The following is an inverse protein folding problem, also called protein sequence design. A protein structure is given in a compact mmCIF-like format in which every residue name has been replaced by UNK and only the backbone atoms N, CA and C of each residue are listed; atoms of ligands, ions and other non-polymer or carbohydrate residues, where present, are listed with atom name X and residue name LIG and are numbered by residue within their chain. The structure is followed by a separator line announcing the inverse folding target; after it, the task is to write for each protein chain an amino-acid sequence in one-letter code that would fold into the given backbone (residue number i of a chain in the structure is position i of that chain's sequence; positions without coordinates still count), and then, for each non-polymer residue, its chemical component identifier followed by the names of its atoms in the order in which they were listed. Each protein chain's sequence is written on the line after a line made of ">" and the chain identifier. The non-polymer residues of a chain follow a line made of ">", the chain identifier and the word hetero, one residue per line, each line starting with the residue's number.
data_IF_928405985576
#
_entry.id   IF_928405985576
#
_cell.length_a   1.000
_cell.length_b   1.000
_cell.length_c   1.000
_cell.angle_alpha   90.00
_cell.angle_beta   90.00
_cell.angle_gamma   90.00
#
_symmetry.space_group_name_H-M   'P 1'
#
loop_
_entity.id
_entity.type
_entity.pdbx_description
1 polymer ?
#
# COMPACT_ATOMS: atom_id res chain seq x y z
N UNK A 1 6.10 12.24 0.49
CA UNK A 1 6.91 11.32 -0.23
C UNK A 1 8.20 11.61 -0.72
N UNK A 2 8.82 10.84 -1.94
CA UNK A 2 10.66 10.85 -1.72
C UNK A 2 10.72 12.27 -1.99
N UNK A 3 10.57 13.19 -2.64
CA UNK A 3 10.62 14.57 -2.74
C UNK A 3 10.91 15.10 -1.32
N UNK A 4 10.22 14.95 -0.47
CA UNK A 4 9.54 15.37 0.82
C UNK A 4 10.72 15.19 1.79
N UNK A 5 11.16 13.68 1.49
CA UNK A 5 12.46 12.95 2.48
C UNK A 5 13.48 14.00 1.73
N UNK A 6 13.71 14.36 0.55
CA UNK A 6 14.98 14.58 0.10
C UNK A 6 15.22 16.65 0.56
N UNK A 7 13.83 16.84 1.16
CA UNK A 7 14.18 18.25 1.05
C UNK A 7 13.96 17.91 3.01
N UNK A 8 13.47 17.06 3.72
CA UNK A 8 13.09 17.27 5.32
C UNK A 8 14.28 16.53 5.78
N UNK A 9 14.69 14.75 5.18
CA UNK A 9 15.13 13.99 5.74
C UNK A 9 13.97 13.29 6.27
N UNK A 10 13.01 13.46 6.15
CA UNK A 10 11.95 12.28 6.76
C UNK A 10 10.58 12.28 5.40
N UNK A 11 9.95 11.04 5.62
CA UNK A 11 9.34 10.78 4.27
C UNK A 11 7.76 11.41 4.89
N UNK A 12 7.25 12.00 6.46
CA UNK A 12 6.32 12.60 6.76
C UNK A 12 6.64 13.62 7.64
N UNK A 13 5.76 14.57 7.63
CA UNK A 13 5.92 15.46 9.36
C UNK A 13 5.74 14.90 10.55
N UNK A 14 6.16 15.06 11.25
CA UNK A 14 6.56 14.24 12.73
C UNK A 14 5.16 13.95 13.83
N UNK A 15 4.19 14.85 13.11
CA UNK A 15 2.75 14.31 13.29
C UNK A 15 2.19 14.25 12.30
N UNK A 16 2.43 13.73 11.35
CA UNK A 16 1.99 13.33 10.45
C UNK A 16 1.02 12.29 10.46
N UNK A 17 0.93 11.46 11.44
CA UNK A 17 -0.14 10.27 11.75
C UNK A 17 -1.15 11.66 12.61
N UNK A 18 -0.69 11.83 13.40
CA UNK A 18 -2.05 12.89 14.03
C UNK A 18 -2.89 13.38 13.44
N UNK A 19 -2.05 14.08 11.80
CA UNK A 19 -2.73 14.74 11.14
C UNK A 19 -3.54 14.09 10.27
N UNK A 20 -3.46 13.03 10.14
CA UNK A 20 -4.45 12.08 9.26
C UNK A 20 -5.17 11.45 9.82
N UNK A 21 -5.23 11.11 11.49
CA UNK A 21 -6.41 10.37 12.20
C UNK A 21 -7.65 10.74 12.24
N UNK A 22 -8.14 12.38 11.87
CA UNK A 22 -9.21 12.76 11.86
C UNK A 22 -9.80 12.60 10.79
N UNK A 23 -9.50 11.97 9.66
CA UNK A 23 -10.24 11.93 8.21
C UNK A 23 -10.86 10.63 8.52
N UNK A 24 -11.85 10.24 7.98
CA UNK A 24 -12.72 8.88 7.62
C UNK A 24 -11.35 8.11 6.97
N UNK A 25 -11.38 8.41 5.73
CA UNK A 25 -10.58 7.34 4.88
C UNK A 25 -8.98 8.07 4.00
N UNK A 26 -8.35 7.69 3.80
CA UNK A 26 -6.87 7.70 3.26
C UNK A 26 -6.46 6.89 1.58
N UNK A 27 -7.03 7.95 0.84
CA UNK A 27 -6.70 7.85 -0.45
C UNK A 27 -5.29 8.39 -0.93
N UNK A 28 -4.47 6.68 -1.37
CA UNK A 28 -2.74 6.79 -1.64
C UNK A 28 -2.37 6.55 -2.67
N UNK A 29 -2.13 7.38 -3.16
CA UNK A 29 -1.09 7.38 -4.35
C UNK A 29 0.14 5.77 -4.70
N UNK A 30 1.34 5.90 -5.08
CA UNK A 30 2.52 5.92 -4.82
C UNK A 30 3.69 6.46 -4.00
N UNK A 31 4.45 5.51 -3.50
CA UNK A 31 5.71 5.96 -2.81
C UNK A 31 6.97 5.00 -3.44
N UNK A 32 8.23 5.78 -3.48
CA UNK A 32 9.29 4.57 -4.10
C UNK A 32 9.60 6.04 -5.11
N UNK A 33 11.16 5.86 -5.06
CA UNK A 33 12.16 6.68 -6.08
C UNK A 33 13.32 6.15 -6.05
N UNK A 34 14.05 5.90 -7.31
CA UNK A 34 15.30 5.22 -7.47
C UNK A 34 16.32 6.25 -6.64
N UNK A 35 16.34 7.26 -6.22
CA UNK A 35 17.34 8.09 -5.80
C UNK A 35 17.13 8.09 -3.94
N UNK A 36 16.16 7.07 -3.51
CA UNK A 36 15.46 6.90 -2.08
C UNK A 36 15.24 5.88 -2.02
N UNK A 37 16.22 4.83 -1.01
CA UNK A 37 16.42 3.40 -0.92
C UNK A 37 14.53 2.83 -0.37
N UNK A 38 14.44 1.63 -0.93
CA UNK A 38 12.87 1.25 -1.03
C UNK A 38 12.96 0.76 1.34
N UNK A 39 13.36 0.27 2.04
CA UNK A 39 13.56 0.08 3.30
C UNK A 39 13.07 1.85 3.68
N UNK A 40 13.33 3.34 3.49
CA UNK A 40 13.46 3.99 4.10
C UNK A 40 12.15 4.63 3.52
N UNK A 41 11.42 4.79 2.59
CA UNK A 41 10.41 4.59 1.86
C UNK A 41 9.51 3.75 2.60
N UNK A 42 9.22 2.55 2.71
CA UNK A 42 8.58 1.90 3.17
C UNK A 42 8.21 1.69 4.94
N UNK A 43 9.56 1.93 5.39
CA UNK A 43 9.28 2.26 6.77
C UNK A 43 9.22 3.26 7.79
N UNK A 44 9.38 4.50 6.76
CA UNK A 44 9.31 6.29 7.30
C UNK A 44 8.15 6.61 7.01
N UNK A 45 6.79 5.99 6.57
CA UNK A 45 5.27 6.06 6.48
C UNK A 45 4.88 5.21 5.80
N UNK A 46 4.85 4.14 4.93
CA UNK A 46 3.85 3.21 4.90
C UNK A 46 3.30 2.52 6.10
N UNK A 47 4.44 1.37 6.44
CA UNK A 47 4.50 0.65 7.90
C UNK A 47 3.80 1.36 8.91
N UNK A 48 4.52 2.75 9.35
CA UNK A 48 3.73 3.14 10.62
C UNK A 48 2.07 3.86 10.29
N UNK A 49 1.74 4.34 8.93
CA UNK A 49 0.18 4.43 8.68
C UNK A 49 -0.68 2.98 8.58
N UNK A 50 0.09 1.84 8.85
CA UNK A 50 -0.63 0.85 8.59
C UNK A 50 -0.89 0.29 9.94
N UNK A 51 0.66 0.11 10.56
CA UNK A 51 0.32 -0.45 12.02
C UNK A 51 -0.15 0.25 12.95
N UNK A 52 -0.34 2.18 12.78
CA UNK A 52 -0.68 2.89 13.58
C UNK A 52 -2.47 3.00 13.39
N UNK A 53 -3.20 3.14 12.53
CA UNK A 53 -4.34 3.01 12.12
C UNK A 53 -4.70 1.32 12.00
N UNK A 54 -3.89 0.33 12.64
CA UNK A 54 -4.02 -0.95 12.88
C UNK A 54 -5.05 -1.26 11.21
N UNK A 55 -4.49 -1.13 10.05
CA UNK A 55 -4.76 -1.78 8.49
C UNK A 55 -4.43 -3.15 8.82
N UNK A 56 -5.14 -4.06 9.40
CA UNK A 56 -4.96 -5.70 9.52
C UNK A 56 -5.67 -6.04 8.46
N UNK A 57 -6.34 -5.62 7.77
CA UNK A 57 -7.31 -6.57 6.52
C UNK A 57 -6.23 -5.46 5.33
N UNK A 58 -5.17 -6.57 4.50
CA UNK A 58 -5.17 -6.07 3.38
C UNK A 58 -5.83 -6.66 2.52
N UNK A 59 -7.24 -6.11 1.87
CA UNK A 59 -8.27 -6.83 0.96
C UNK A 59 -7.43 -6.28 -0.64
N UNK A 60 -7.29 -7.31 -0.98
CA UNK A 60 -6.58 -8.18 -2.61
C UNK A 60 -8.29 -8.21 -3.44
N UNK A 61 -8.58 -7.65 -4.51
CA UNK A 61 -9.30 -7.86 -5.56
C UNK A 61 -8.90 -8.66 -6.25
N UNK A 62 -8.83 -9.78 -6.91
CA UNK A 62 -8.15 -10.58 -8.06
C UNK A 62 -9.53 -10.73 -9.19
N UNK A 63 -9.39 -9.76 -10.42
CA UNK A 63 -10.20 -9.73 -11.39
C UNK A 63 -9.58 -9.66 -12.64
N UNK A 64 -10.04 -10.54 -13.41
CA UNK A 64 -9.75 -10.60 -14.79
C UNK A 64 -10.76 -9.47 -15.75
N UNK A 65 -10.16 -8.40 -16.01
CA UNK A 65 -11.31 -7.55 -16.99
C UNK A 65 -11.21 -7.89 -17.97
N UNK A 66 -12.48 -7.30 -18.25
CA UNK A 66 -12.69 -7.05 -19.55
C UNK A 66 -11.81 -6.96 -21.07
N UNK A 67 -11.41 -7.70 -22.21
CA UNK A 67 -10.75 -6.99 -23.26
C UNK A 67 -9.18 -7.03 -22.46
N UNK A 68 -9.02 -7.91 -21.11
CA UNK A 68 -7.74 -8.34 -21.11
C UNK A 68 -7.38 -9.82 -20.99
N UNK A 69 -6.17 -9.63 -22.16
CA UNK A 69 -5.57 -11.68 -22.41
C UNK A 69 -4.75 -11.81 -21.06
N UNK A 70 -5.34 -12.79 -20.65
CA UNK A 70 -4.81 -13.44 -19.29
C UNK A 70 -3.62 -14.29 -19.44
N UNK A 71 -2.33 -14.42 -19.16
CA UNK A 71 -1.52 -15.30 -19.18
C UNK A 71 -1.62 -16.70 -18.90
N UNK A 72 -2.45 -16.95 -18.01
CA UNK A 72 -3.53 -18.83 -18.15
C UNK A 72 -4.13 -18.71 -19.18
N UNK A 73 -3.94 -20.21 -20.09
CA UNK A 73 -4.27 -20.28 -21.71
C UNK A 73 -5.93 -20.67 -20.87
N UNK A 74 -7.18 -19.88 -21.59
CA UNK A 74 -8.23 -20.08 -21.88
C UNK A 74 -9.15 -19.33 -20.94
N UNK A 75 -8.58 -18.52 -20.27
CA UNK A 75 -9.36 -17.75 -18.82
C UNK A 75 -10.39 -16.82 -19.54
N UNK A 76 -11.71 -16.53 -18.85
CA UNK A 76 -12.25 -15.42 -19.27
C UNK A 76 -12.40 -14.47 -17.74
N UNK A 77 -13.23 -13.22 -18.29
CA UNK A 77 -13.44 -12.24 -16.92
C UNK A 77 -14.35 -12.90 -15.72
N UNK A 78 -15.27 -14.05 -16.04
CA UNK A 78 -15.89 -15.23 -15.43
C UNK A 78 -15.32 -16.03 -14.32
N UNK A 79 -13.84 -16.56 -14.80
CA UNK A 79 -13.13 -17.38 -14.16
C UNK A 79 -12.58 -16.78 -13.20
N UNK A 80 -12.14 -15.58 -13.05
CA UNK A 80 -11.03 -14.64 -12.43
C UNK A 80 -11.77 -13.60 -11.92
N UNK A 81 -12.48 -14.17 -10.48
CA UNK A 81 -13.49 -12.99 -10.18
C UNK A 81 -13.83 -13.22 -8.35
N UNK A 82 -12.51 -13.25 -7.67
CA UNK A 82 -12.82 -13.50 -5.83
C UNK A 82 -11.74 -12.14 -5.21
N UNK A 83 -11.32 -12.80 -3.68
CA UNK A 83 -10.73 -11.94 -3.06
C UNK A 83 -10.10 -12.42 -2.21
N UNK A 84 -8.40 -11.95 -2.41
CA UNK A 84 -7.83 -12.31 -1.24
C UNK A 84 -7.98 -11.43 0.26
N UNK A 85 -8.25 -11.47 1.37
CA UNK A 85 -8.63 -11.15 2.91
C UNK A 85 -6.75 -11.08 3.23
N UNK A 86 -6.03 -10.69 3.24
CA UNK A 86 -4.55 -11.22 3.72
C UNK A 86 -4.46 -10.27 5.39
N UNK A 87 -3.75 -10.98 6.11
CA UNK A 87 -3.51 -10.61 7.80
C UNK A 87 -2.27 -9.43 7.06
N UNK A 88 -1.84 -8.32 7.86
CA UNK A 88 -0.91 -7.30 7.18
C UNK A 88 -0.24 -6.86 8.23
N UNK A 89 -0.84 -6.85 9.44
CA UNK A 89 0.00 -6.67 10.81
C UNK A 89 0.78 -7.26 11.49
N UNK A 90 0.73 -8.68 11.34
CA UNK A 90 1.57 -9.86 11.90
C UNK A 90 2.15 -10.95 11.29
N UNK A 91 2.93 -12.08 11.71
CA UNK A 91 3.19 -12.83 10.65
C UNK A 91 5.10 -13.25 10.24
N UNK A 92 5.46 -13.68 9.83
CA UNK A 92 6.82 -13.98 9.58
C UNK A 92 7.59 -12.35 9.11
N UNK A 93 6.71 -11.74 8.56
CA UNK A 93 7.31 -10.37 8.10
C UNK A 93 7.20 -9.44 9.03
N UNK A 94 6.92 -9.31 10.29
CA UNK A 94 6.58 -8.33 11.40
C UNK A 94 8.30 -8.37 12.13
#
# INVERSE_FOLDING_TARGET
>A
SCQYYLEHGAMMPKNGIQDLMPFDAILFGAVGYPGVPDPVSLWGMLIPIRRQFQQYVNLRPVRLLPGITSPLANRTPEDINFYVVRENNEGEYS
#
